data_IF_741023640335
#
_entry.id   IF_741023640335
#
_cell.length_a   1.000
_cell.length_b   1.000
_cell.length_c   1.000
_cell.angle_alpha   90.00
_cell.angle_beta   90.00
_cell.angle_gamma   90.00
#
_symmetry.space_group_name_H-M   'P 1'
#
loop_
_entity.id
_entity.type
_entity.pdbx_description
1 polymer ?
#
# COMPACT_ATOMS: atom_id res chain seq x y z
N UNK A 1 -26.98 -30.27 56.18
CA UNK A 1 -28.03 -31.14 56.40
C UNK A 1 -28.96 -31.32 54.96
N UNK A 2 -29.39 -32.09 54.68
CA UNK A 2 -30.10 -32.88 53.36
C UNK A 2 -30.20 -32.65 52.52
N UNK A 3 -30.11 -33.28 51.67
CA UNK A 3 -30.69 -33.89 50.37
C UNK A 3 -30.24 -33.73 49.19
N UNK A 4 -30.11 -34.39 48.06
CA UNK A 4 -30.68 -36.19 47.63
C UNK A 4 -31.46 -35.68 46.39
N UNK A 5 -31.34 -36.92 45.74
CA UNK A 5 -32.10 -37.15 44.65
C UNK A 5 -32.23 -36.33 43.45
N UNK A 6 -31.57 -36.71 42.16
CA UNK A 6 -31.92 -38.10 41.09
C UNK A 6 -32.86 -37.82 40.67
N UNK A 7 -32.91 -38.17 39.16
CA UNK A 7 -33.43 -38.93 37.63
C UNK A 7 -35.06 -38.32 37.46
N UNK A 8 -35.40 -37.99 36.62
CA UNK A 8 -36.62 -38.39 35.43
C UNK A 8 -35.85 -38.27 34.70
N UNK A 9 -35.20 -39.33 33.26
CA UNK A 9 -35.29 -39.63 32.23
C UNK A 9 -36.55 -40.12 31.70
N UNK A 10 -37.06 -39.92 30.22
CA UNK A 10 -37.90 -40.60 29.41
C UNK A 10 -39.13 -39.51 28.89
N UNK A 11 -39.20 -39.51 27.55
CA UNK A 11 -40.91 -39.54 26.91
C UNK A 11 -40.75 -37.75 26.10
N UNK A 12 -40.19 -38.73 24.97
CA UNK A 12 -40.96 -38.54 23.49
C UNK A 12 -41.45 -36.53 23.20
N UNK A 13 -40.82 -36.07 22.48
CA UNK A 13 -41.65 -35.52 21.05
C UNK A 13 -40.29 -34.49 20.53
N UNK A 14 -39.40 -34.84 19.40
CA UNK A 14 -40.07 -35.15 18.04
C UNK A 14 -39.81 -33.01 17.46
N UNK A 15 -38.58 -33.37 16.52
CA UNK A 15 -38.62 -32.69 15.42
C UNK A 15 -38.73 -31.31 15.87
N UNK A 16 -37.63 -30.38 15.85
CA UNK A 16 -37.37 -28.69 15.35
C UNK A 16 -36.23 -28.05 16.08
N UNK A 17 -34.93 -28.23 15.53
CA UNK A 17 -34.71 -27.69 14.59
C UNK A 17 -33.68 -26.26 15.68
N UNK A 18 -32.66 -26.71 16.54
CA UNK A 18 -31.67 -25.85 16.49
C UNK A 18 -30.30 -26.79 16.91
N UNK A 19 -29.83 -26.79 15.47
CA UNK A 19 -28.27 -27.63 15.03
C UNK A 19 -27.87 -25.96 15.84
N UNK A 20 -27.11 -25.73 17.11
CA UNK A 20 -26.33 -24.84 17.52
C UNK A 20 -25.28 -25.18 16.50
N UNK A 21 -24.87 -25.51 15.28
CA UNK A 21 -23.69 -25.64 15.05
C UNK A 21 -22.49 -24.36 15.37
N UNK A 22 -21.84 -25.29 16.73
CA UNK A 22 -20.67 -24.48 16.90
C UNK A 22 -19.59 -24.50 15.53
N UNK A 23 -19.20 -23.35 15.22
CA UNK A 23 -18.55 -23.45 13.83
C UNK A 23 -17.19 -23.43 14.47
N UNK A 24 -16.42 -24.63 13.82
CA UNK A 24 -14.62 -24.79 14.29
C UNK A 24 -14.12 -23.64 13.91
N UNK A 25 -13.82 -22.90 14.83
CA UNK A 25 -13.16 -21.75 14.52
C UNK A 25 -11.45 -22.06 13.32
N UNK A 26 -11.51 -23.13 12.83
CA UNK A 26 -10.36 -24.07 12.04
C UNK A 26 -10.46 -23.41 10.31
N UNK A 27 -11.18 -22.97 9.84
CA UNK A 27 -11.58 -23.07 8.24
C UNK A 27 -12.10 -21.54 7.77
N UNK A 28 -11.09 -20.30 8.08
CA UNK A 28 -11.06 -19.22 7.64
C UNK A 28 -9.61 -18.16 7.46
N UNK A 29 -8.77 -18.96 6.78
CA UNK A 29 -6.87 -18.84 7.02
C UNK A 29 -6.73 -19.09 5.71
N UNK A 30 -7.33 -18.97 4.46
CA UNK A 30 -6.23 -19.18 3.29
C UNK A 30 -6.97 -18.56 2.05
N UNK A 31 -7.92 -16.84 1.89
CA UNK A 31 -8.36 -16.29 1.37
C UNK A 31 -7.97 -14.87 1.12
N UNK A 32 -6.71 -14.72 1.88
CA UNK A 32 -5.73 -13.89 1.93
C UNK A 32 -4.42 -13.58 1.52
N UNK A 33 -4.01 -15.23 1.07
CA UNK A 33 -2.55 -15.12 0.59
C UNK A 33 -2.20 -14.71 -1.05
N UNK A 34 -3.25 -15.13 -1.94
CA UNK A 34 -2.80 -15.04 -3.35
C UNK A 34 -3.01 -13.65 -3.61
N UNK A 35 -3.37 -12.59 -2.56
CA UNK A 35 -3.27 -10.84 -3.58
C UNK A 35 -1.53 -10.11 -3.15
N UNK A 36 -0.66 -11.29 -2.89
CA UNK A 36 1.05 -11.18 -2.34
C UNK A 36 1.73 -11.44 -3.78
N UNK A 37 0.40 -11.22 -4.75
CA UNK A 37 0.90 -11.72 -6.15
C UNK A 37 1.62 -10.29 -6.69
N UNK A 38 3.08 -10.57 -6.64
CA UNK A 38 4.23 -9.07 -7.01
C UNK A 38 3.34 -8.06 -7.76
N UNK A 39 3.37 -7.09 -6.68
CA UNK A 39 3.32 -5.77 -7.42
C UNK A 39 4.69 -5.41 -7.84
N UNK A 40 5.51 -6.28 -9.19
CA UNK A 40 6.78 -5.81 -9.56
C UNK A 40 6.78 -3.90 -9.82
N UNK A 41 7.64 -3.64 -9.35
CA UNK A 41 7.75 -1.87 -9.55
C UNK A 41 7.88 -1.61 -10.99
N UNK A 42 8.67 -2.77 -11.36
CA UNK A 42 8.71 -2.36 -12.69
C UNK A 42 8.05 -2.06 -13.68
N UNK A 43 6.24 -2.76 -13.80
CA UNK A 43 4.77 -2.52 -14.14
C UNK A 43 4.22 -1.91 -14.31
N UNK A 44 4.82 -0.42 -13.63
CA UNK A 44 4.46 0.42 -13.94
C UNK A 44 3.91 1.31 -15.50
N UNK A 45 3.01 0.90 -15.48
CA UNK A 45 2.83 1.47 -17.18
C UNK A 45 3.32 3.05 -17.39
N UNK A 46 4.25 2.99 -18.19
CA UNK A 46 4.54 4.14 -18.70
C UNK A 46 3.56 5.19 -19.17
N UNK A 47 3.89 6.31 -18.59
CA UNK A 47 2.55 7.41 -18.62
C UNK A 47 2.53 7.61 -20.19
N UNK A 48 3.22 7.27 -21.00
CA UNK A 48 2.87 7.52 -22.06
C UNK A 48 3.69 8.77 -22.50
N UNK A 49 4.62 9.64 -21.88
CA UNK A 49 5.19 10.90 -22.03
C UNK A 49 6.43 10.29 -22.55
N UNK A 50 6.66 8.97 -23.05
CA UNK A 50 8.00 8.33 -23.62
C UNK A 50 9.54 8.87 -23.03
N UNK A 51 9.22 9.03 -21.56
CA UNK A 51 10.11 8.62 -20.31
C UNK A 51 10.53 7.75 -19.87
N UNK A 52 11.57 6.77 -20.06
CA UNK A 52 12.06 5.76 -19.55
C UNK A 52 12.40 6.27 -18.22
N UNK A 53 11.15 6.23 -17.35
CA UNK A 53 11.17 6.55 -15.86
C UNK A 53 11.95 5.43 -14.98
N UNK A 54 11.95 4.42 -15.58
CA UNK A 54 12.47 2.83 -15.23
C UNK A 54 14.01 3.06 -14.35
N UNK A 55 14.57 4.49 -14.74
CA UNK A 55 16.02 5.03 -14.31
C UNK A 55 16.31 5.49 -12.86
N UNK A 56 15.04 6.34 -12.66
CA UNK A 56 14.92 6.87 -11.72
C UNK A 56 14.08 6.48 -10.68
N UNK A 57 14.78 5.90 -9.62
CA UNK A 57 14.22 5.19 -8.26
C UNK A 57 15.30 5.92 -7.10
N UNK A 58 15.03 5.14 -5.83
CA UNK A 58 15.24 5.39 -4.79
C UNK A 58 17.17 4.83 -4.64
N UNK A 59 17.37 4.46 -5.41
CA UNK A 59 19.16 3.66 -5.36
C UNK A 59 19.16 4.50 -5.96
N UNK A 60 19.23 5.28 -7.30
CA UNK A 60 19.86 5.81 -7.97
C UNK A 60 19.58 7.33 -7.95
N UNK A 61 18.50 7.93 -7.46
CA UNK A 61 18.24 9.19 -6.50
C UNK A 61 19.96 9.87 -5.64
N UNK A 62 19.81 8.53 -4.63
CA UNK A 62 20.64 8.38 -3.33
C UNK A 62 21.81 7.91 -3.76
N UNK A 63 22.11 7.38 -4.86
CA UNK A 63 23.86 7.52 -5.61
C UNK A 63 24.20 8.73 -6.24
N UNK A 64 23.29 9.36 -6.62
CA UNK A 64 23.66 10.47 -7.34
C UNK A 64 23.52 11.58 -5.84
N UNK A 65 23.27 11.46 -4.79
CA UNK A 65 23.67 12.82 -3.63
C UNK A 65 21.91 13.48 -3.83
N UNK A 66 20.95 13.34 -4.53
CA UNK A 66 19.85 13.61 -4.32
C UNK A 66 18.71 13.03 -3.08
N UNK A 67 17.93 13.66 -2.87
CA UNK A 67 16.63 13.18 -1.48
C UNK A 67 15.59 12.77 -1.94
N UNK A 68 15.64 11.05 -2.17
CA UNK A 68 14.28 10.65 -2.56
C UNK A 68 13.12 11.13 -1.76
N UNK A 69 12.06 11.46 -2.44
CA UNK A 69 10.39 11.60 -1.57
C UNK A 69 9.38 10.45 -1.91
N UNK A 70 9.26 9.89 -1.06
CA UNK A 70 8.47 8.88 -1.38
C UNK A 70 6.50 8.85 -1.38
N UNK A 71 6.58 10.23 -0.79
CA UNK A 71 5.11 11.34 -1.06
C UNK A 71 4.98 12.75 -1.23
N UNK A 72 5.21 12.64 -2.61
CA UNK A 72 5.33 14.45 -3.03
C UNK A 72 3.94 14.36 -3.57
N UNK A 73 3.59 16.06 -3.62
CA UNK A 73 2.26 16.20 -3.98
C UNK A 73 2.49 16.58 -5.66
N UNK A 74 1.39 16.19 -6.51
CA UNK A 74 1.42 15.77 -7.41
C UNK A 74 1.37 17.33 -8.46
N UNK A 75 1.26 18.31 -7.42
CA UNK A 75 0.65 20.25 -7.93
C UNK A 75 1.95 20.68 -7.19
N UNK A 76 2.99 20.15 -6.58
CA UNK A 76 4.25 21.08 -6.10
C UNK A 76 4.24 22.68 -6.98
N UNK A 77 4.51 22.55 -8.14
CA UNK A 77 4.70 23.48 -9.14
C UNK A 77 3.63 24.51 -8.90
N UNK A 78 2.40 23.84 -8.78
CA UNK A 78 0.87 24.72 -8.94
C UNK A 78 0.16 24.97 -8.02
N UNK A 79 0.63 25.75 -6.75
CA UNK A 79 -0.11 25.86 -5.64
C UNK A 79 -1.66 26.28 -5.65
N UNK A 80 -1.98 26.57 -6.84
CA UNK A 80 -3.72 27.11 -6.57
C UNK A 80 -4.11 26.20 -7.70
N UNK A 81 -3.63 24.96 -8.14
CA UNK A 81 -4.23 23.71 -8.73
C UNK A 81 -5.01 22.79 -7.55
N UNK A 82 -6.62 22.36 -7.55
CA UNK A 82 -6.49 21.49 -7.35
C UNK A 82 -6.16 20.09 -6.80
N UNK A 83 -5.76 20.00 -5.87
CA UNK A 83 -4.40 18.84 -6.05
C UNK A 83 -5.52 17.55 -5.14
N UNK A 84 -5.62 16.27 -5.73
CA UNK A 84 -6.12 15.36 -4.89
C UNK A 84 -4.43 14.82 -3.76
N UNK A 85 -5.04 14.61 -3.07
CA UNK A 85 -3.58 13.91 -2.30
C UNK A 85 -3.43 12.70 -2.43
N UNK A 86 -2.23 12.78 -3.71
CA UNK A 86 -1.89 11.47 -4.42
C UNK A 86 -0.46 11.72 -3.86
N UNK A 87 0.03 10.69 -3.07
CA UNK A 87 1.44 10.48 -3.36
C UNK A 87 2.32 10.31 -4.56
N UNK A 88 3.06 11.12 -4.86
CA UNK A 88 4.06 10.97 -6.29
C UNK A 88 5.77 10.84 -5.61
N UNK A 89 6.14 9.79 -5.83
CA UNK A 89 7.63 9.27 -5.80
C UNK A 89 8.19 10.49 -6.69
N UNK A 90 9.11 11.15 -6.31
CA UNK A 90 10.39 12.07 -7.16
C UNK A 90 11.80 11.89 -6.60
N UNK A 91 13.06 12.27 -7.01
CA UNK A 91 14.07 12.69 -6.33
C UNK A 91 14.32 14.15 -6.21
N UNK A 92 14.35 14.71 -5.23
CA UNK A 92 14.38 16.16 -5.09
C UNK A 92 16.17 16.46 -4.87
N UNK A 93 16.54 17.89 -5.08
CA UNK A 93 17.66 18.12 -5.56
C UNK A 93 17.82 19.64 -5.37
N UNK A 94 18.67 20.41 -5.42
CA UNK A 94 19.37 21.85 -5.13
C UNK A 94 20.30 21.95 -6.54
N UNK A 95 20.92 20.93 -6.92
CA UNK A 95 21.61 21.62 -8.10
C UNK A 95 21.54 19.78 -8.94
N UNK A 96 21.94 19.95 -10.55
CA UNK A 96 22.16 19.25 -11.78
C UNK A 96 22.58 17.99 -11.17
N UNK A 97 24.19 18.19 -10.41
CA UNK A 97 25.19 16.79 -10.04
C UNK A 97 24.32 16.19 -9.01
N UNK A 98 22.95 16.66 -8.33
CA UNK A 98 22.52 15.55 -7.44
C UNK A 98 21.54 14.64 -8.15
N UNK A 99 21.55 15.02 -9.88
CA UNK A 99 20.55 14.10 -10.16
C UNK A 99 20.95 12.92 -11.27
N UNK A 100 20.31 11.90 -11.38
CA UNK A 100 21.00 10.52 -12.13
C UNK A 100 21.48 11.17 -13.23
N UNK A 101 22.23 9.87 -14.24
CA UNK A 101 22.50 10.84 -15.49
C UNK A 101 21.13 10.61 -16.94
N UNK A 102 20.86 11.64 -17.31
CA UNK A 102 19.94 11.80 -18.05
C UNK A 102 18.86 12.42 -17.39
N UNK A 103 19.12 13.25 -16.25
CA UNK A 103 18.12 13.83 -15.88
C UNK A 103 18.59 15.44 -15.26
N UNK A 104 17.55 16.15 -15.15
CA UNK A 104 18.24 17.88 -14.79
C UNK A 104 17.84 18.07 -13.58
N UNK A 105 17.93 19.09 -12.63
CA UNK A 105 17.30 19.69 -11.27
C UNK A 105 16.05 20.54 -12.47
N UNK A 106 14.77 20.78 -11.64
CA UNK A 106 13.67 21.65 -12.47
C UNK A 106 12.83 21.62 -11.01
N UNK A 107 11.49 22.61 -11.25
CA UNK A 107 10.91 22.37 -10.59
C UNK A 107 10.62 22.88 -9.54
N UNK A 108 11.61 23.80 -9.01
CA UNK A 108 12.22 24.32 -7.60
C UNK A 108 10.75 25.01 -6.90
N UNK A 109 10.63 24.88 -5.44
CA UNK A 109 10.29 25.28 -4.36
C UNK A 109 10.46 25.41 -3.08
N UNK A 110 11.33 26.43 -2.33
CA UNK A 110 11.41 26.81 -1.64
C UNK A 110 12.75 26.34 -1.59
N UNK A 111 13.68 26.65 -2.86
CA UNK A 111 15.23 26.04 -3.26
C UNK A 111 14.88 24.63 -3.53
N UNK A 112 14.36 24.09 -3.44
CA UNK A 112 14.01 22.11 -3.78
C UNK A 112 13.41 22.36 -4.59
N UNK A 113 14.35 21.60 -6.11
CA UNK A 113 13.69 20.77 -7.07
C UNK A 113 13.68 19.44 -7.11
N UNK A 114 13.43 19.08 -8.25
CA UNK A 114 13.22 17.92 -8.75
C UNK A 114 13.77 16.74 -9.61
N UNK A 115 13.79 16.30 -9.75
CA UNK A 115 15.29 15.24 -11.09
C UNK A 115 13.73 14.83 -12.14
N UNK A 116 14.04 15.45 -13.47
CA UNK A 116 13.01 14.97 -14.52
C UNK A 116 14.11 15.61 -15.99
#
# INVERSE_FOLDING_TARGET
MKKGMAILIVGLAVLAGVLVFVIPSDERSEESRDLKELRDPSARPSDGLGRDDRDLNESSCQDAGGTWNPCGSACRTDPDAICIELCVEYCECKTDDECPSGYRCGDFVDGVGVCR
#
